data_IF_644384261262
#
_entry.id   IF_644384261262
#
_cell.length_a   1.000
_cell.length_b   1.000
_cell.length_c   1.000
_cell.angle_alpha   90.00
_cell.angle_beta   90.00
_cell.angle_gamma   90.00
#
_symmetry.space_group_name_H-M   'P 1'
#
loop_
_entity.id
_entity.type
_entity.pdbx_description
1 polymer ?
#
# COMPACT_ATOMS: atom_id res chain seq x y z
N UNK A 1 3.15 -14.92 21.58
CA UNK A 1 3.39 -14.77 20.51
C UNK A 1 2.39 -13.53 19.93
N UNK A 2 3.02 -12.64 19.47
CA UNK A 2 1.71 -11.58 19.07
C UNK A 2 1.07 -11.91 18.37
N UNK A 3 0.04 -11.97 18.17
CA UNK A 3 -0.80 -12.69 17.24
C UNK A 3 -1.25 -11.48 16.08
N UNK A 4 -1.22 -11.61 14.71
CA UNK A 4 -2.43 -11.18 14.15
C UNK A 4 -3.86 -11.00 14.10
N UNK A 5 -4.52 -9.87 13.97
CA UNK A 5 -5.79 -10.12 14.50
C UNK A 5 -6.41 -10.37 13.39
N UNK A 6 -7.47 -11.48 12.75
CA UNK A 6 -8.31 -11.69 11.55
C UNK A 6 -9.45 -11.45 12.37
N UNK A 7 -9.64 -10.16 11.19
CA UNK A 7 -10.99 -9.75 10.97
C UNK A 7 -12.16 -9.74 9.90
N UNK A 8 -13.16 -10.51 10.25
CA UNK A 8 -14.37 -11.05 9.51
C UNK A 8 -15.51 -10.17 9.34
N UNK A 9 -14.98 -9.35 7.84
CA UNK A 9 -16.31 -8.09 7.95
C UNK A 9 -17.45 -8.83 6.93
N UNK A 10 -18.55 -7.73 7.46
CA UNK A 10 -19.85 -8.45 6.63
C UNK A 10 -20.75 -6.84 6.48
N UNK A 11 -21.63 -6.95 5.27
CA UNK A 11 -22.02 -5.88 5.15
C UNK A 11 -21.88 -4.92 4.25
N UNK A 12 -21.96 -3.58 3.91
CA UNK A 12 -22.31 -2.46 3.14
C UNK A 12 -20.90 -1.87 3.65
N UNK A 13 -20.40 -0.94 2.82
CA UNK A 13 -18.79 -0.45 3.19
C UNK A 13 -18.90 0.02 4.31
N UNK A 14 -19.93 0.89 4.46
CA UNK A 14 -20.06 1.53 6.17
C UNK A 14 -20.10 0.36 7.14
N UNK A 15 -20.79 -0.28 7.32
CA UNK A 15 -20.83 -1.39 8.29
C UNK A 15 -19.28 -2.45 8.07
N UNK A 16 -18.87 -2.67 7.03
CA UNK A 16 -17.63 -3.16 7.68
C UNK A 16 -16.24 -1.97 7.50
N UNK A 17 -16.55 -0.84 7.75
CA UNK A 17 -15.58 0.29 8.16
C UNK A 17 -16.19 0.16 9.32
N UNK A 18 -17.09 0.32 10.25
CA UNK A 18 -17.88 0.51 11.71
C UNK A 18 -17.11 -0.70 12.30
N UNK A 19 -17.34 -1.88 11.57
CA UNK A 19 -17.18 -3.17 13.03
C UNK A 19 -15.25 -2.93 12.72
N UNK A 20 -14.85 -2.36 11.52
CA UNK A 20 -13.14 -2.31 11.85
C UNK A 20 -13.18 -0.99 12.89
N UNK A 21 -13.44 -0.04 12.71
CA UNK A 21 -13.19 1.13 13.73
C UNK A 21 -13.40 0.74 15.18
N UNK A 22 -14.81 0.28 15.43
CA UNK A 22 -15.13 -0.55 16.81
C UNK A 22 -14.14 -1.66 17.32
N UNK A 23 -13.30 -2.16 16.81
CA UNK A 23 -12.57 -3.39 16.94
C UNK A 23 -11.50 -2.45 17.15
N UNK A 24 -10.82 -1.77 16.52
CA UNK A 24 -9.46 -0.80 16.58
C UNK A 24 -10.00 0.19 17.40
N UNK A 25 -10.83 0.82 17.98
CA UNK A 25 -11.44 1.94 18.68
C UNK A 25 -9.83 2.40 19.69
N UNK A 26 -9.85 1.62 20.38
CA UNK A 26 -8.46 2.21 21.63
C UNK A 26 -7.43 2.72 20.24
N UNK A 27 -6.61 2.02 19.72
CA UNK A 27 -5.93 2.08 18.94
C UNK A 27 -5.62 3.35 17.90
N UNK A 28 -6.48 3.36 17.41
CA UNK A 28 -7.32 4.60 16.47
C UNK A 28 -6.84 5.67 17.44
N UNK A 29 -8.25 5.84 18.50
CA UNK A 29 -7.64 7.01 19.56
C UNK A 29 -6.76 7.54 20.15
N UNK A 30 -5.62 6.50 20.65
CA UNK A 30 -4.71 6.84 20.81
C UNK A 30 -3.05 6.95 19.64
N UNK A 31 -3.24 6.22 18.71
CA UNK A 31 -2.60 6.81 17.04
C UNK A 31 -2.94 8.63 16.97
N UNK A 32 -4.46 9.33 16.96
CA UNK A 32 -4.36 10.19 16.80
C UNK A 32 -3.84 11.20 18.16
N UNK A 33 -4.19 10.73 18.99
CA UNK A 33 -3.06 11.57 20.35
C UNK A 33 -1.75 11.30 20.24
N UNK A 34 -0.81 10.53 19.42
CA UNK A 34 0.46 10.63 19.71
C UNK A 34 0.95 11.53 18.59
N UNK A 35 -0.13 11.49 17.75
CA UNK A 35 -0.02 12.81 16.49
C UNK A 35 -0.07 13.82 16.34
N UNK A 36 -0.96 14.07 17.66
CA UNK A 36 -1.75 15.39 18.25
C UNK A 36 -1.20 16.88 17.32
N UNK A 37 0.57 17.02 17.53
CA UNK A 37 1.19 17.99 17.08
C UNK A 37 0.65 18.11 15.35
N UNK A 38 0.98 17.36 14.50
CA UNK A 38 0.62 16.82 12.78
C UNK A 38 -0.82 16.88 12.54
N UNK A 39 -1.79 16.34 13.28
CA UNK A 39 -2.97 16.77 13.72
C UNK A 39 -3.91 17.84 13.45
N UNK A 40 -3.18 18.62 14.35
CA UNK A 40 -3.24 19.78 14.66
C UNK A 40 -3.29 21.11 13.41
N UNK A 41 -2.28 20.60 13.15
CA UNK A 41 -1.63 21.78 12.11
C UNK A 41 -2.47 21.03 10.62
N UNK A 42 -2.78 19.81 10.37
CA UNK A 42 -3.75 19.03 9.65
C UNK A 42 -4.84 20.05 9.95
N UNK A 43 -5.54 20.28 10.67
CA UNK A 43 -6.76 20.79 10.85
C UNK A 43 -6.51 22.27 10.73
N UNK A 44 -5.77 23.12 11.41
CA UNK A 44 -5.78 24.59 11.08
C UNK A 44 -5.29 24.93 9.31
N UNK A 45 -5.10 23.83 8.61
CA UNK A 45 -4.74 24.24 7.62
C UNK A 45 -6.44 24.28 7.01
N UNK A 46 -6.91 22.87 7.27
CA UNK A 46 -8.31 22.14 7.08
C UNK A 46 -9.34 23.74 6.83
N UNK A 47 -9.41 24.02 8.43
CA UNK A 47 -9.75 25.09 8.53
C UNK A 47 -9.53 26.67 8.20
N UNK A 48 -8.41 26.76 7.23
CA UNK A 48 -8.02 28.17 6.58
C UNK A 48 -9.33 28.25 5.04
N UNK A 49 -9.12 29.12 4.66
CA UNK A 49 -9.98 28.92 3.24
C UNK A 49 -9.19 28.49 2.27
N UNK A 50 -8.08 28.34 1.90
CA UNK A 50 -7.38 27.09 1.22
C UNK A 50 -7.14 26.14 1.01
N UNK A 51 -6.79 25.75 2.57
CA UNK A 51 -7.07 24.44 3.14
C UNK A 51 -8.62 23.77 3.00
N UNK A 52 -9.84 24.51 3.04
CA UNK A 52 -10.97 24.29 3.49
C UNK A 52 -11.03 23.50 1.57
N UNK A 53 -10.88 25.15 0.35
CA UNK A 53 -11.01 24.45 -0.75
C UNK A 53 -10.33 23.39 -1.32
N UNK A 54 -8.98 22.81 -0.81
CA UNK A 54 -8.37 21.83 -1.24
C UNK A 54 -9.32 20.75 -0.82
N UNK A 55 -9.72 20.68 0.36
CA UNK A 55 -10.12 19.36 1.29
C UNK A 55 -11.83 19.17 0.40
N UNK A 56 -12.55 19.73 0.58
CA UNK A 56 -13.88 20.14 0.13
C UNK A 56 -13.62 19.37 -1.49
N UNK A 57 -12.56 19.68 -2.11
CA UNK A 57 -12.58 19.79 -3.46
C UNK A 57 -12.06 18.14 -3.60
N UNK A 58 -11.01 17.73 -2.99
CA UNK A 58 -10.57 16.32 -3.12
C UNK A 58 -11.69 15.25 -2.66
N UNK A 59 -12.67 15.61 -1.64
CA UNK A 59 -13.45 15.13 -1.11
C UNK A 59 -14.71 14.92 -1.63
N UNK A 60 -14.92 15.99 -2.86
CA UNK A 60 -16.40 16.22 -3.94
C UNK A 60 -15.77 15.02 -4.72
N UNK A 61 -14.65 14.88 -5.11
CA UNK A 61 -13.93 14.25 -6.55
C UNK A 61 -13.95 12.79 -6.20
N UNK A 62 -13.53 12.45 -4.86
CA UNK A 62 -13.83 11.09 -4.19
C UNK A 62 -15.43 10.54 -4.09
N UNK A 63 -16.46 11.26 -3.49
CA UNK A 63 -17.77 10.76 -3.20
C UNK A 63 -18.43 10.76 -4.61
N UNK A 64 -17.87 11.88 -5.76
CA UNK A 64 -18.74 11.57 -7.06
C UNK A 64 -18.09 10.33 -7.95
N UNK A 65 -16.87 9.79 -7.57
CA UNK A 65 -16.79 8.56 -8.10
C UNK A 65 -15.92 7.23 -7.39
N UNK A 66 -16.08 7.24 -6.12
CA UNK A 66 -15.86 6.38 -5.59
C UNK A 66 -16.44 6.49 -3.96
N UNK A 67 -17.87 6.75 -3.83
CA UNK A 67 -18.44 6.90 -2.86
C UNK A 67 -18.65 5.74 -1.77
N UNK A 68 -18.61 4.40 -2.39
CA UNK A 68 -18.33 3.67 -1.43
C UNK A 68 -17.09 3.45 -0.40
N UNK A 69 -15.93 3.77 -0.89
CA UNK A 69 -14.76 4.03 0.19
C UNK A 69 -14.74 5.31 0.73
N UNK A 70 -15.23 6.27 0.78
CA UNK A 70 -16.03 7.53 2.01
C UNK A 70 -16.71 7.10 2.22
N UNK A 71 -18.10 6.06 2.35
CA UNK A 71 -18.54 5.40 3.15
C UNK A 71 -18.23 4.45 4.13
N UNK A 72 -17.02 3.65 3.88
CA UNK A 72 -15.87 2.75 4.44
C UNK A 72 -15.49 3.68 5.46
N UNK A 73 -14.67 4.41 5.34
CA UNK A 73 -13.65 5.67 5.65
C UNK A 73 -14.77 6.12 7.35
N UNK A 74 -16.02 6.70 6.50
CA UNK A 74 -16.64 7.01 7.75
C UNK A 74 -17.29 6.16 8.61
N UNK A 75 -17.84 4.70 8.23
CA UNK A 75 -18.02 3.63 9.52
C UNK A 75 -17.18 3.61 9.96
N UNK A 76 -15.80 3.65 9.68
CA UNK A 76 -14.36 3.51 10.65
C UNK A 76 -14.25 4.58 11.78
N UNK A 77 -14.72 5.38 11.09
CA UNK A 77 -14.47 7.04 11.77
C UNK A 77 -15.55 6.89 13.35
N UNK A 78 -17.08 6.64 12.90
CA UNK A 78 -18.06 6.20 13.44
C UNK A 78 -17.79 5.18 14.37
N UNK A 79 -16.97 3.96 14.23
CA UNK A 79 -16.98 2.95 14.74
C UNK A 79 -16.07 3.20 16.19
N UNK A 80 -14.57 4.17 15.25
CA UNK A 80 -13.80 4.62 16.64
C UNK A 80 -14.09 5.57 17.58
N UNK A 81 -15.22 6.47 17.25
CA UNK A 81 -15.59 7.07 18.05
C UNK A 81 -14.82 8.75 17.53
N UNK A 82 -14.25 8.67 16.94
CA UNK A 82 -13.37 10.24 16.16
C UNK A 82 -14.14 11.65 14.91
N UNK A 83 -13.86 12.31 15.13
CA UNK A 83 -14.80 13.23 14.55
C UNK A 83 -14.53 13.54 12.88
N UNK A 84 -15.37 13.86 12.49
CA UNK A 84 -15.49 13.93 10.95
C UNK A 84 -14.00 14.70 10.10
N UNK A 85 -13.79 15.53 10.82
CA UNK A 85 -12.81 15.97 10.33
C UNK A 85 -12.05 15.59 10.20
N UNK A 86 -10.98 14.51 11.61
CA UNK A 86 -10.25 13.56 11.22
C UNK A 86 -10.05 12.40 10.73
N UNK A 87 -11.48 11.51 10.07
CA UNK A 87 -11.76 10.81 9.04
C UNK A 87 -11.42 11.85 7.41
N UNK A 88 -12.04 12.81 7.33
CA UNK A 88 -11.22 13.56 6.42
C UNK A 88 -10.28 13.94 6.11
N UNK A 89 -9.35 14.15 6.86
CA UNK A 89 -7.71 13.90 7.48
C UNK A 89 -7.19 12.77 6.79
N UNK A 90 -7.99 11.57 7.43
CA UNK A 90 -7.03 10.11 7.12
C UNK A 90 -6.79 9.83 5.43
N UNK A 91 -7.91 10.25 5.12
CA UNK A 91 -8.36 9.89 3.31
C UNK A 91 -7.81 10.51 2.74
N UNK A 92 -7.31 11.82 3.37
CA UNK A 92 -6.22 13.06 2.47
C UNK A 92 -5.04 13.24 3.01
N UNK A 93 -4.70 12.17 3.60
CA UNK A 93 -3.30 12.14 4.75
C UNK A 93 -2.13 12.29 3.97
N UNK A 94 -2.07 11.15 2.67
CA UNK A 94 -1.12 10.98 1.42
C UNK A 94 -1.12 12.49 1.24
N UNK A 95 -2.13 13.54 1.12
CA UNK A 95 -1.78 15.04 0.09
C UNK A 95 -1.54 15.90 0.96
N UNK A 96 -2.24 15.96 2.07
CA UNK A 96 -2.11 17.03 3.09
C UNK A 96 -0.57 17.20 3.59
N UNK A 97 0.04 15.55 3.84
CA UNK A 97 1.42 16.01 4.46
C UNK A 97 2.55 16.35 3.48
N UNK A 98 2.00 16.15 2.29
CA UNK A 98 2.88 17.33 1.13
C UNK A 98 2.51 18.13 1.14
N UNK A 99 0.97 18.87 1.47
CA UNK A 99 0.73 20.18 1.48
C UNK A 99 1.32 21.40 2.77
N UNK A 100 1.34 20.34 3.63
CA UNK A 100 2.25 20.86 4.54
C UNK A 100 3.68 20.58 4.88
N UNK A 101 4.20 19.89 3.78
CA UNK A 101 5.67 20.10 3.93
C UNK A 101 6.41 18.67 4.94
N UNK A 102 5.36 18.37 5.67
CA UNK A 102 5.46 17.35 6.86
C UNK A 102 6.99 16.04 6.39
N UNK A 103 6.74 15.52 4.85
CA UNK A 103 7.49 14.59 4.47
C UNK A 103 8.89 15.15 4.80
N UNK A 104 8.88 16.34 4.04
CA UNK A 104 10.21 17.26 4.15
C UNK A 104 11.10 17.74 5.21
N UNK A 105 9.86 17.39 6.03
CA UNK A 105 10.74 18.03 7.53
C UNK A 105 10.72 16.75 8.29
N UNK A 106 10.07 15.80 8.48
CA UNK A 106 10.72 14.52 9.11
C UNK A 106 11.94 14.23 8.49
N UNK A 107 11.49 14.24 7.20
CA UNK A 107 13.15 13.70 6.29
C UNK A 107 14.45 14.48 6.69
N UNK A 108 14.20 15.67 6.68
CA UNK A 108 15.30 16.57 6.79
C UNK A 108 15.53 16.82 8.48
N UNK A 109 15.09 16.44 9.32
CA UNK A 109 14.81 16.36 10.51
C UNK A 109 15.71 15.17 11.38
N UNK A 110 15.36 14.12 10.80
CA UNK A 110 15.79 12.38 10.68
C UNK A 110 17.25 12.43 10.63
N UNK A 111 17.77 12.99 9.38
CA UNK A 111 18.95 12.52 8.47
C UNK A 111 20.45 13.90 8.58
N UNK A 112 19.52 14.89 8.71
CA UNK A 112 20.10 16.11 8.41
C UNK A 112 20.64 16.59 7.19
N UNK A 113 19.49 15.45 6.47
CA UNK A 113 19.58 15.60 4.79
C UNK A 113 18.34 15.24 3.72
N UNK A 114 17.93 15.67 2.76
CA UNK A 114 17.02 14.74 2.52
C UNK A 114 16.76 13.62 2.00
N UNK A 115 16.59 12.70 2.88
CA UNK A 115 16.71 11.16 2.54
C UNK A 115 15.14 11.11 2.96
N UNK A 116 14.05 10.38 2.09
CA UNK A 116 12.90 10.02 2.34
C UNK A 116 12.99 8.72 3.16
N UNK A 117 13.23 8.20 4.39
CA UNK A 117 12.97 7.25 5.11
C UNK A 117 12.69 6.19 5.37
N UNK A 118 11.55 6.43 4.52
CA UNK A 118 10.08 5.17 3.95
C UNK A 118 10.73 4.23 2.73
N UNK A 119 10.70 3.36 3.11
CA UNK A 119 10.20 2.25 1.96
C UNK A 119 10.43 1.24 1.63
N UNK A 120 9.60 0.52 0.99
CA UNK A 120 9.66 -0.95 0.76
C UNK A 120 10.26 -1.10 -0.21
N UNK A 121 11.03 -2.98 0.61
CA UNK A 121 11.60 -3.46 -0.77
C UNK A 121 10.85 -4.51 -1.84
N UNK A 122 10.70 -4.60 -3.11
CA UNK A 122 10.09 -5.70 -4.04
C UNK A 122 11.16 -6.67 -4.84
N UNK A 123 11.04 -7.57 -5.19
CA UNK A 123 11.85 -8.52 -5.95
C UNK A 123 10.46 -9.40 -6.39
N UNK A 124 10.82 -9.69 -7.79
CA UNK A 124 10.09 -11.00 -8.43
C UNK A 124 10.53 -11.52 -9.35
N UNK A 125 10.46 -12.82 -9.76
CA UNK A 125 10.62 -14.19 -10.09
C UNK A 125 9.53 -14.55 -10.98
N UNK A 126 10.03 -14.54 -12.03
CA UNK A 126 9.21 -15.44 -13.27
C UNK A 126 9.41 -15.74 -14.32
N UNK A 127 10.47 -17.14 -14.35
CA UNK A 127 11.38 -17.36 -14.87
C UNK A 127 10.40 -18.71 -15.58
N UNK A 128 8.97 -19.04 -15.70
CA UNK A 128 8.81 -20.47 -16.26
C UNK A 128 8.50 -21.61 -15.26
N UNK A 129 9.37 -21.82 -14.14
CA UNK A 129 9.26 -22.60 -13.12
C UNK A 129 8.87 -21.58 -11.95
N UNK A 130 9.12 -20.43 -11.75
CA UNK A 130 8.73 -19.98 -10.46
C UNK A 130 7.94 -18.64 -10.76
N UNK A 131 6.99 -18.09 -10.37
CA UNK A 131 6.05 -16.86 -10.42
C UNK A 131 5.98 -15.94 -9.09
N UNK A 132 6.81 -15.33 -8.19
CA UNK A 132 6.77 -15.02 -7.15
C UNK A 132 7.11 -13.21 -6.50
N UNK A 133 6.46 -12.84 -5.70
CA UNK A 133 6.51 -11.35 -5.42
C UNK A 133 7.10 -11.47 -3.98
N UNK A 134 8.23 -11.19 -3.58
CA UNK A 134 8.46 -10.25 -2.15
C UNK A 134 8.48 -9.37 -2.07
N UNK A 135 8.03 -8.89 -0.87
CA UNK A 135 7.73 -7.80 -0.47
C UNK A 135 8.06 -7.41 0.55
N UNK A 136 9.29 -6.36 1.28
CA UNK A 136 9.32 -5.95 2.44
C UNK A 136 8.42 -4.53 2.90
N UNK A 137 7.38 -4.32 3.53
CA UNK A 137 7.04 -3.29 3.88
C UNK A 137 7.56 -2.94 4.87
N UNK A 138 8.39 -1.62 4.70
CA UNK A 138 8.82 -0.63 5.97
C UNK A 138 8.24 0.75 6.30
N UNK A 139 7.88 0.47 7.75
CA UNK A 139 7.23 1.56 8.59
C UNK A 139 7.73 2.23 9.71
N UNK A 140 7.56 3.06 10.42
CA UNK A 140 8.02 3.11 11.49
C UNK A 140 7.24 2.38 12.80
N UNK A 141 8.33 2.16 13.36
CA UNK A 141 8.16 0.65 15.02
C UNK A 141 7.03 1.03 15.40
N UNK A 142 5.99 1.80 15.81
CA UNK A 142 4.35 2.00 16.28
C UNK A 142 3.54 1.84 15.11
N UNK A 143 3.83 1.92 14.28
CA UNK A 143 2.71 0.92 13.13
C UNK A 143 2.92 -0.92 13.10
N UNK A 144 3.80 -1.52 13.80
CA UNK A 144 3.88 -3.16 13.91
C UNK A 144 2.88 -3.46 14.72
N UNK A 145 2.08 -2.90 15.83
CA UNK A 145 0.83 -3.62 16.30
C UNK A 145 -0.26 -3.51 15.30
N UNK A 146 -0.61 -2.42 14.21
CA UNK A 146 -1.75 -2.61 13.92
C UNK A 146 -1.95 -3.09 12.47
N UNK A 147 -0.74 -4.25 11.96
CA UNK A 147 -0.74 -5.29 11.31
C UNK A 147 -1.89 -6.15 11.22
N UNK A 148 -2.98 -6.57 10.66
CA UNK A 148 -3.71 -6.84 10.20
C UNK A 148 -4.23 -7.75 9.35
N UNK A 149 -4.97 -9.10 9.44
CA UNK A 149 -5.94 -9.07 8.31
C UNK A 149 -7.13 -8.79 8.22
N UNK A 150 -7.89 -8.67 7.10
CA UNK A 150 -9.28 -8.45 6.94
C UNK A 150 -9.74 -9.38 5.61
N UNK A 151 -10.74 -10.17 6.21
CA UNK A 151 -11.52 -10.76 5.65
C UNK A 151 -12.74 -10.37 5.04
N UNK A 152 -13.14 -9.68 4.04
CA UNK A 152 -14.62 -8.98 3.45
C UNK A 152 -15.43 -10.17 2.71
N UNK A 153 -16.49 -10.54 3.45
CA UNK A 153 -17.23 -11.26 2.87
C UNK A 153 -18.35 -11.01 2.11
N UNK A 154 -19.10 -12.14 1.55
CA UNK A 154 -19.87 -12.01 0.31
C UNK A 154 -21.32 -11.00 1.21
N UNK A 155 -22.05 -10.06 0.87
CA UNK A 155 -22.96 -9.54 1.84
C UNK A 155 -24.33 -9.17 0.67
N UNK A 156 -25.19 -9.74 0.77
CA UNK A 156 -26.66 -9.42 0.24
C UNK A 156 -27.53 -8.21 0.60
N UNK A 157 -27.66 -7.29 0.57
CA UNK A 157 -28.25 -5.69 0.73
C UNK A 157 -29.67 -5.95 1.13
N UNK A 158 -30.28 -4.66 1.97
CA UNK A 158 -31.34 -5.40 1.84
C UNK A 158 -32.31 -5.06 1.14
N UNK A 159 -31.96 -4.55 -0.08
CA UNK A 159 -32.09 -4.24 -1.52
C UNK A 159 -32.09 -5.11 -2.67
N UNK A 160 -31.70 -6.43 -1.84
CA UNK A 160 -31.01 -7.52 -2.62
C UNK A 160 -30.04 -7.83 -3.63
N UNK A 161 -29.43 -6.56 -3.84
CA UNK A 161 -28.17 -6.59 -4.38
C UNK A 161 -26.58 -7.41 -3.60
N UNK A 162 -25.68 -7.78 -4.28
CA UNK A 162 -25.19 -8.50 -3.35
C UNK A 162 -23.64 -7.92 -3.87
N UNK A 163 -22.93 -7.66 -2.87
CA UNK A 163 -21.99 -7.12 -2.38
C UNK A 163 -20.64 -8.30 -2.81
N UNK A 164 -19.77 -8.68 -3.35
CA UNK A 164 -19.29 -9.51 -3.63
C UNK A 164 -18.14 -9.56 -2.72
N UNK A 165 -17.45 -10.51 -2.36
CA UNK A 165 -16.48 -10.34 -1.65
C UNK A 165 -15.26 -9.31 -1.97
N UNK A 166 -14.72 -8.28 -1.39
CA UNK A 166 -14.19 -7.14 -2.11
C UNK A 166 -12.88 -7.24 -1.93
N UNK A 167 -12.21 -8.40 -0.58
CA UNK A 167 -10.53 -8.11 -0.89
C UNK A 167 -11.21 -9.91 0.09
N UNK A 168 -10.18 -10.71 -0.61
CA UNK A 168 -10.16 -12.01 0.57
C UNK A 168 -9.07 -11.95 1.59
N UNK A 169 -7.91 -11.32 1.39
CA UNK A 169 -7.48 -10.79 2.44
C UNK A 169 -6.21 -9.35 2.31
N UNK A 170 -6.66 -8.71 2.77
CA UNK A 170 -5.97 -7.37 3.27
C UNK A 170 -4.55 -7.15 4.07
N UNK A 171 -3.81 -7.20 4.22
CA UNK A 171 -2.63 -7.19 5.06
C UNK A 171 -1.95 -5.71 5.18
N UNK A 172 -1.94 -5.23 6.88
CA UNK A 172 -1.56 -4.50 6.72
C UNK A 172 -1.91 -3.06 7.03
N UNK A 173 -1.50 -1.66 6.58
CA UNK A 173 -2.45 -0.75 6.61
C UNK A 173 -2.76 0.03 8.23
N UNK A 174 -3.40 1.35 7.89
CA UNK A 174 -3.50 2.58 8.66
C UNK A 174 -5.03 1.95 9.25
N UNK A 175 -5.05 1.99 10.38
CA UNK A 175 -6.37 1.47 11.56
C UNK A 175 -7.45 2.13 10.89
N UNK A 176 -7.24 3.49 11.26
CA UNK A 176 -7.64 4.45 10.75
C UNK A 176 -8.62 4.37 9.41
N UNK A 177 -7.61 3.71 8.29
CA UNK A 177 -8.39 3.93 7.17
C UNK A 177 -8.47 2.67 6.42
N UNK A 178 -9.06 2.90 5.13
CA UNK A 178 -8.86 1.26 4.21
C UNK A 178 -8.05 1.02 3.18
N UNK A 179 -6.67 2.01 4.35
CA UNK A 179 -5.29 1.43 3.09
C UNK A 179 -4.63 0.66 3.12
N UNK A 180 -4.36 -0.60 2.12
CA UNK A 180 -4.23 -1.84 2.50
C UNK A 180 -3.17 -2.00 1.65
N UNK A 181 -1.97 -2.26 2.00
CA UNK A 181 -0.59 -2.67 0.92
C UNK A 181 -0.78 -3.78 0.15
N UNK A 182 -0.35 -4.97 1.16
CA UNK A 182 -0.74 -6.36 0.32
C UNK A 182 -2.12 -6.90 0.30
N UNK A 183 -2.90 -7.33 -0.71
CA UNK A 183 -3.80 -7.91 -0.79
C UNK A 183 -4.14 -9.05 -1.82
N UNK A 184 -5.33 -9.61 -1.89
CA UNK A 184 -5.58 -11.16 -2.73
C UNK A 184 -7.05 -10.53 -2.91
N UNK A 185 -7.43 -10.82 -3.57
CA UNK A 185 -9.07 -10.41 -4.47
C UNK A 185 -9.88 -11.83 -5.12
N UNK A 186 -10.57 -11.87 -5.02
CA UNK A 186 -12.14 -12.64 -5.93
C UNK A 186 -11.66 -13.27 -7.30
N UNK A 187 -10.57 -12.74 -8.06
CA UNK A 187 -10.53 -12.63 -9.20
C UNK A 187 -9.24 -13.28 -9.50
N UNK A 188 -8.62 -13.43 -8.51
CA UNK A 188 -7.28 -13.79 -8.34
C UNK A 188 -6.03 -13.00 -8.30
N UNK A 189 -6.12 -12.00 -8.47
CA UNK A 189 -4.90 -11.08 -8.60
C UNK A 189 -4.58 -10.76 -6.62
N UNK A 190 -3.41 -10.65 -6.80
CA UNK A 190 -2.76 -10.71 -5.40
C UNK A 190 -1.53 -9.64 -5.67
N UNK A 191 -1.21 -8.78 -5.27
CA UNK A 191 -0.18 -7.63 -5.03
C UNK A 191 -0.14 -6.54 -4.20
N UNK A 192 1.25 -5.98 -4.15
CA UNK A 192 1.36 -4.86 -2.99
C UNK A 192 1.72 -3.82 -3.48
N UNK A 193 2.09 -2.77 -2.94
CA UNK A 193 2.72 -1.33 -3.27
C UNK A 193 3.59 -0.48 -2.61
N UNK A 194 4.98 0.04 -3.01
CA UNK A 194 5.73 1.05 -2.77
C UNK A 194 5.22 2.02 -2.90
N UNK A 195 5.67 3.48 -1.41
CA UNK A 195 4.77 4.92 -2.00
C UNK A 195 5.94 5.38 -2.87
N UNK A 196 5.44 5.94 -3.60
CA UNK A 196 6.38 7.32 -4.43
C UNK A 196 6.13 8.46 -4.28
N UNK A 197 6.85 9.53 -4.24
CA UNK A 197 6.53 10.91 -3.85
C UNK A 197 6.72 11.84 -5.24
N UNK A 198 5.64 13.10 -5.49
CA UNK A 198 5.84 13.56 -6.11
C UNK A 198 5.21 14.92 -5.85
N UNK A 199 6.47 15.49 -4.79
CA UNK A 199 5.93 17.57 -4.49
C UNK A 199 5.09 18.10 -5.41
N UNK A 200 4.30 19.02 -5.02
CA UNK A 200 3.78 19.82 -5.58
C UNK A 200 3.02 20.96 -4.59
N UNK A 201 3.61 22.43 -4.92
CA UNK A 201 3.18 23.65 -4.19
C UNK A 201 1.66 23.89 -4.75
N UNK A 202 1.34 23.65 -5.16
CA UNK A 202 -0.16 23.99 -6.40
C UNK A 202 -1.32 23.55 -5.88
N UNK A 203 -1.51 22.20 -5.18
CA UNK A 203 -2.72 21.68 -4.39
C UNK A 203 -3.33 21.13 -5.16
N UNK A 204 -3.62 20.93 -6.29
CA UNK A 204 -4.35 20.82 -7.38
C UNK A 204 -5.82 20.26 -6.36
N UNK A 205 -7.31 20.92 -6.80
CA UNK A 205 -8.22 20.19 -5.53
C UNK A 205 -8.44 19.27 -7.33
N UNK A 206 -9.86 18.15 -6.61
CA UNK A 206 -10.29 17.21 -7.69
C UNK A 206 -9.59 16.34 -8.60
N UNK A 207 -9.02 15.79 -7.42
CA UNK A 207 -7.75 14.89 -7.99
C UNK A 207 -8.46 13.26 -6.61
N UNK A 208 -7.97 12.12 -6.81
CA UNK A 208 -8.24 10.91 -6.37
C UNK A 208 -6.88 10.86 -5.75
N UNK A 209 -7.07 10.68 -4.33
CA UNK A 209 -6.02 10.29 -3.05
C UNK A 209 -5.67 8.45 -3.52
N UNK A 210 -4.18 8.68 -2.75
CA UNK A 210 -3.61 7.75 -3.14
C UNK A 210 -4.41 6.42 -2.67
N UNK A 211 -4.77 6.69 -1.08
CA UNK A 211 -5.82 5.53 -0.57
C UNK A 211 -7.05 5.18 -1.03
N UNK A 212 -7.72 5.95 -1.59
CA UNK A 212 -8.75 5.96 -2.48
C UNK A 212 -8.28 4.73 -3.71
N UNK A 213 -7.53 5.37 -4.45
CA UNK A 213 -7.36 4.23 -5.72
C UNK A 213 -6.40 3.02 -4.70
N UNK A 214 -5.64 2.61 -4.32
CA UNK A 214 -5.57 1.52 -3.59
C UNK A 214 -6.41 1.07 -3.37
N UNK A 215 -7.80 1.42 -2.35
CA UNK A 215 -8.67 0.53 -2.34
C UNK A 215 -9.17 -0.07 -3.53
N UNK A 216 -9.35 1.18 -4.42
CA UNK A 216 -10.38 0.63 -5.84
C UNK A 216 -9.71 -0.18 -6.57
N UNK A 217 -8.08 -0.33 -6.95
CA UNK A 217 -7.95 -1.34 -7.21
C UNK A 217 -7.45 -2.71 -6.74
N UNK A 218 -7.92 -3.35 -5.62
CA UNK A 218 -7.54 -4.38 -4.96
C UNK A 218 -9.21 -4.97 -5.79
N UNK A 219 -9.83 -4.49 -6.34
CA UNK A 219 -11.10 -5.02 -7.06
C UNK A 219 -10.77 -5.15 -8.36
N UNK A 220 -9.60 -5.10 -9.08
CA UNK A 220 -8.83 -5.28 -10.24
C UNK A 220 -9.29 -6.81 -10.64
N UNK A 221 -9.88 -6.56 -11.94
CA UNK A 221 -10.24 -8.28 -12.42
C UNK A 221 -9.05 -9.01 -13.39
N UNK A 222 -8.06 -7.47 -13.98
CA UNK A 222 -7.00 -8.24 -14.85
C UNK A 222 -6.32 -7.17 -14.82
N UNK A 223 -5.13 -7.32 -15.79
CA UNK A 223 -4.06 -6.16 -16.00
C UNK A 223 -5.08 -4.97 -16.50
N UNK A 224 -5.53 -4.82 -17.81
CA UNK A 224 -6.16 -3.83 -18.52
C UNK A 224 -7.24 -2.80 -17.04
N UNK A 225 -8.04 -4.07 -16.36
CA UNK A 225 -8.72 -3.13 -15.50
C UNK A 225 -8.37 -2.88 -14.37
N UNK A 226 -6.95 -3.17 -14.04
CA UNK A 226 -6.17 -2.32 -12.94
C UNK A 226 -5.23 -1.17 -13.80
N UNK A 227 -5.37 -1.08 -14.50
CA UNK A 227 -4.18 0.15 -15.49
C UNK A 227 -5.75 0.90 -15.38
N UNK A 228 -6.45 0.81 -16.35
CA UNK A 228 -7.68 1.71 -15.88
C UNK A 228 -8.14 2.26 -14.59
N UNK A 229 -8.38 1.74 -13.46
CA UNK A 229 -8.55 2.15 -12.48
C UNK A 229 -7.46 3.39 -11.76
N UNK A 230 -6.30 2.78 -12.04
CA UNK A 230 -5.34 3.77 -11.73
C UNK A 230 -4.90 5.08 -12.59
N UNK A 231 -5.37 4.71 -13.60
CA UNK A 231 -5.57 5.92 -15.08
C UNK A 231 -7.07 6.92 -13.95
N UNK A 232 -7.80 6.39 -13.60
CA UNK A 232 -8.49 7.06 -12.96
C UNK A 232 -9.01 8.36 -13.82
N UNK A 233 -9.07 8.23 -14.96
CA UNK A 233 -9.91 8.83 -16.20
C UNK A 233 -11.05 9.86 -15.65
N UNK A 234 -10.93 11.10 -15.74
CA UNK A 234 -11.52 12.05 -14.91
C UNK A 234 -11.03 12.98 -13.58
N UNK A 235 -10.51 12.26 -13.06
CA UNK A 235 -9.81 13.20 -11.89
C UNK A 235 -8.05 12.85 -12.09
N UNK A 236 -6.85 11.84 -12.03
CA UNK A 236 -6.17 11.21 -11.83
C UNK A 236 -5.95 11.84 -10.44
N UNK A 237 -4.18 10.68 -9.99
CA UNK A 237 -4.30 10.67 -8.42
C UNK A 237 -3.48 12.12 -8.04
N UNK A 238 -3.89 12.66 -6.94
CA UNK A 238 -3.15 13.83 -6.23
C UNK A 238 -1.74 13.79 -6.76
N UNK A 239 -1.27 14.78 -6.23
CA UNK A 239 0.26 14.78 -5.73
C UNK A 239 0.40 14.43 -4.38
N UNK A 240 2.48 14.69 -3.58
CA UNK A 240 2.28 14.12 -2.70
C UNK A 240 2.91 12.92 -2.55
N UNK A 241 2.44 11.77 -1.38
CA UNK A 241 2.23 10.34 -1.77
C UNK A 241 1.96 9.87 -3.03
N UNK A 242 2.22 9.26 -3.68
CA UNK A 242 1.44 7.85 -4.56
C UNK A 242 2.06 7.00 -4.56
N UNK A 243 2.28 5.88 -5.64
CA UNK A 243 2.54 4.46 -5.47
C UNK A 243 2.74 3.88 -6.63
N UNK A 244 3.68 2.71 -6.26
CA UNK A 244 3.60 2.08 -7.82
C UNK A 244 2.95 0.85 -6.69
N UNK A 245 2.37 -0.36 -8.00
CA UNK A 245 1.91 -1.28 -7.60
C UNK A 245 2.58 -2.55 -7.94
N UNK A 246 2.79 -3.63 -7.35
CA UNK A 246 3.80 -4.52 -7.88
C UNK A 246 2.27 -5.78 -7.74
N UNK A 247 1.94 -6.73 -8.43
CA UNK A 247 0.89 -7.48 -8.85
C UNK A 247 1.36 -8.66 -10.14
N UNK A 248 0.27 -9.31 -9.65
CA UNK A 248 0.07 -10.76 -10.15
C UNK A 248 -0.83 -11.67 -10.42
N UNK A 249 -2.01 -11.99 -11.34
CA UNK A 249 -3.47 -12.70 -11.39
C UNK A 249 -2.56 -13.93 -11.64
N UNK A 250 -3.76 -14.70 -10.97
CA UNK A 250 -3.70 -16.58 -11.18
C UNK A 250 -3.36 -16.76 -12.48
N UNK A 251 -4.11 -16.34 -13.27
CA UNK A 251 -4.51 -17.08 -14.49
C UNK A 251 -4.07 -16.34 -16.05
N UNK A 252 -3.38 -14.96 -15.09
CA UNK A 252 -2.02 -14.35 -16.21
C UNK A 252 -0.55 -15.02 -15.79
N UNK A 253 -0.52 -15.26 -17.28
CA UNK A 253 1.45 -15.88 -17.13
C UNK A 253 2.37 -14.91 -16.38
N UNK A 254 2.04 -13.20 -16.79
CA UNK A 254 2.83 -12.89 -16.10
C UNK A 254 2.47 -11.78 -14.72
N UNK A 255 3.62 -11.13 -14.13
CA UNK A 255 3.60 -10.45 -13.44
C UNK A 255 3.65 -8.61 -13.95
N UNK A 256 3.47 -7.60 -13.27
CA UNK A 256 3.56 -6.51 -13.65
C UNK A 256 3.67 -5.73 -12.48
N UNK A 257 4.35 -4.52 -12.56
CA UNK A 257 5.08 -3.28 -11.91
C UNK A 257 4.37 -2.25 -12.54
N UNK A 258 3.39 -1.57 -11.58
CA UNK A 258 2.23 -0.50 -12.45
C UNK A 258 2.81 0.46 -11.94
N UNK A 259 3.92 1.68 -11.96
CA UNK A 259 4.06 3.08 -11.74
C UNK A 259 2.43 4.06 -11.93
N UNK A 260 2.27 4.81 -10.65
CA UNK A 260 1.36 5.58 -10.70
C UNK A 260 1.85 7.25 -9.93
N UNK A 261 1.96 8.15 -11.11
CA UNK A 261 2.60 9.19 -10.88
C UNK A 261 1.45 10.56 -10.90
N UNK A 262 1.40 12.18 -10.65
CA UNK A 262 0.24 12.37 -11.02
C UNK A 262 0.75 13.03 -12.09
N UNK A 263 -0.67 13.43 -12.63
CA UNK A 263 -0.42 14.49 -14.32
C UNK A 263 -1.89 15.67 -13.57
N UNK A 264 -1.37 16.97 -15.09
CA UNK A 264 -1.70 18.02 -15.06
C UNK A 264 -3.30 17.79 -15.95
N UNK A 265 -3.27 16.33 -16.76
CA UNK A 265 -4.36 16.14 -17.16
C UNK A 265 -5.23 15.78 -16.26
N UNK A 266 -6.89 15.23 -16.83
CA UNK A 266 -7.82 14.51 -16.15
C UNK A 266 -7.63 13.15 -15.89
N UNK A 267 -6.50 12.62 -15.85
CA UNK A 267 -5.64 11.68 -15.26
C UNK A 267 -4.66 11.37 -14.69
N UNK A 268 -4.60 9.62 -14.06
CA UNK A 268 -2.95 9.87 -13.36
C UNK A 268 -2.31 9.25 -14.71
N UNK A 269 -0.97 9.17 -14.57
CA UNK A 269 0.31 9.43 -15.67
C UNK A 269 0.38 7.84 -15.04
N UNK A 270 0.57 6.76 -15.94
CA UNK A 270 0.51 5.14 -15.38
C UNK A 270 1.18 5.15 -16.47
N UNK A 271 2.83 3.89 -15.81
CA UNK A 271 3.48 2.90 -16.32
C UNK A 271 3.79 1.64 -16.17
N UNK A 272 3.55 1.01 -17.41
CA UNK A 272 3.19 -0.98 -17.11
C UNK A 272 4.85 -1.52 -17.37
N UNK A 273 5.40 -1.97 -16.58
CA UNK A 273 5.67 -3.21 -16.62
C UNK A 273 5.92 -4.33 -16.84
N UNK A 274 5.29 -4.89 -17.58
CA UNK A 274 5.46 -6.11 -17.59
C UNK A 274 6.92 -7.14 -17.33
N UNK A 275 6.72 -7.94 -16.53
CA UNK A 275 7.48 -8.95 -15.66
C UNK A 275 7.27 -10.60 -16.68
N UNK A 276 7.43 -10.89 -17.84
CA UNK A 276 7.64 -12.32 -18.20
C UNK A 276 8.70 -13.18 -18.21
N UNK A 277 8.32 -14.45 -18.43
CA UNK A 277 9.65 -15.06 -18.40
C UNK A 277 10.73 -15.45 -19.88
N UNK A 278 10.04 -14.59 -20.94
CA UNK A 278 10.99 -14.60 -21.96
C UNK A 278 11.66 -13.18 -22.15
N UNK A 279 11.28 -12.16 -21.37
CA UNK A 279 11.79 -10.58 -20.92
C UNK A 279 12.57 -10.32 -20.02
N UNK A 280 14.14 -9.95 -20.72
CA UNK A 280 15.29 -9.63 -19.45
C UNK A 280 15.11 -8.07 -19.37
N UNK A 281 14.88 -7.58 -18.14
CA UNK A 281 14.68 -6.71 -17.47
C UNK A 281 15.75 -5.99 -16.62
N UNK A 282 16.21 -6.52 -15.84
CA UNK A 282 17.24 -6.11 -14.97
C UNK A 282 17.93 -7.62 -14.98
N UNK A 283 19.21 -7.51 -14.28
CA UNK A 283 20.05 -8.59 -13.66
C UNK A 283 20.63 -9.36 -14.95
N UNK A 284 20.39 -9.35 -16.19
CA UNK A 284 20.77 -9.87 -17.58
C UNK A 284 19.93 -11.36 -17.85
N UNK A 285 18.97 -11.43 -16.47
CA UNK A 285 18.08 -12.55 -16.79
C UNK A 285 16.49 -12.26 -16.81
N UNK A 286 16.29 -13.27 -18.06
CA UNK A 286 14.71 -13.13 -18.08
C UNK A 286 14.01 -13.12 -16.78
N UNK A 287 12.56 -12.32 -16.81
CA UNK A 287 11.55 -12.70 -15.39
C UNK A 287 12.37 -12.15 -14.09
N UNK A 288 13.47 -11.72 -14.02
CA UNK A 288 13.41 -10.86 -12.61
C UNK A 288 13.34 -8.86 -13.11
N UNK A 289 13.17 -8.75 -11.87
CA UNK A 289 12.86 -7.25 -11.71
C UNK A 289 12.80 -7.10 -10.56
N UNK A 290 12.90 -5.99 -9.58
CA UNK A 290 13.21 -5.19 -8.31
C UNK A 290 12.32 -4.15 -8.39
N UNK A 291 12.12 -3.54 -7.42
CA UNK A 291 11.25 -2.09 -7.33
C UNK A 291 11.36 -1.49 -5.71
N UNK A 292 11.64 -0.12 -5.18
CA UNK A 292 12.01 0.11 -4.39
C UNK A 292 11.54 1.39 -4.61
N UNK A 293 11.24 2.62 -3.82
CA UNK A 293 10.57 3.87 -3.45
C UNK A 293 10.70 4.93 -4.70
N UNK A 294 11.53 4.66 -5.58
CA UNK A 294 12.31 5.63 -6.83
C UNK A 294 11.08 5.02 -8.04
N UNK A 295 10.73 5.85 -8.91
CA UNK A 295 10.37 6.13 -9.74
C UNK A 295 11.22 5.70 -11.32
N UNK A 296 10.90 4.63 -12.06
CA UNK A 296 11.51 3.95 -12.81
C UNK A 296 11.22 4.33 -14.09
N UNK A 297 9.87 4.06 -14.71
CA UNK A 297 9.48 4.33 -15.31
C UNK A 297 8.59 5.25 -16.09
N UNK A 298 7.90 6.24 -15.12
CA UNK A 298 7.50 7.29 -15.26
C UNK A 298 7.96 8.65 -16.27
N UNK A 299 7.53 9.26 -17.01
CA UNK A 299 8.56 10.71 -17.84
C UNK A 299 8.70 11.63 -16.28
N UNK A 300 7.81 11.77 -15.45
CA UNK A 300 8.11 12.43 -13.99
C UNK A 300 9.20 11.43 -13.16
N UNK A 301 10.08 11.91 -12.70
CA UNK A 301 10.80 11.18 -11.47
C UNK A 301 10.44 11.13 -10.28
N UNK A 302 10.06 12.31 -10.27
CA UNK A 302 9.27 12.52 -8.48
C UNK A 302 10.63 12.49 -7.56
N UNK A 303 10.44 12.71 -6.58
CA UNK A 303 11.99 12.67 -5.56
C UNK A 303 12.53 11.32 -5.58
N UNK A 304 13.84 11.67 -6.08
CA UNK A 304 14.43 10.36 -6.10
C UNK A 304 15.49 10.57 -4.46
N UNK A 305 15.33 8.92 -3.86
CA UNK A 305 15.72 9.49 -2.81
C UNK A 305 17.32 8.12 -2.70
N UNK A 306 18.21 8.61 -2.05
CA UNK A 306 19.68 8.09 -2.17
C UNK A 306 19.16 6.49 -1.23
N UNK A 307 18.24 5.71 -0.59
CA UNK A 307 18.44 4.75 -0.02
C UNK A 307 17.97 3.84 -1.19
N UNK A 308 17.35 4.13 -1.89
CA UNK A 308 16.40 3.41 -3.22
C UNK A 308 18.12 2.70 -4.10
N UNK A 309 18.75 3.50 -4.45
CA UNK A 309 20.05 3.20 -5.10
C UNK A 309 20.87 2.41 -4.40
N UNK A 310 20.94 2.94 -2.92
CA UNK A 310 21.98 1.75 -2.08
C UNK A 310 20.78 0.29 -2.06
N UNK A 311 19.76 0.35 -1.90
CA UNK A 311 19.49 -1.16 -2.56
C UNK A 311 19.08 -1.83 -3.40
N UNK A 312 18.99 -1.02 -4.38
CA UNK A 312 19.34 -0.88 -5.66
C UNK A 312 20.57 -1.78 -6.21
N UNK A 313 21.81 -1.23 -5.70
CA UNK A 313 23.02 -1.19 -5.95
C UNK A 313 22.71 -2.65 -5.05
N UNK A 314 22.74 -3.01 -3.78
CA UNK A 314 22.39 -4.24 -3.51
C UNK A 314 22.09 -5.27 -3.79
N UNK A 315 20.96 -4.89 -4.22
CA UNK A 315 20.26 -6.06 -5.41
C UNK A 315 21.01 -5.96 -6.20
N UNK A 316 21.40 -5.71 -7.01
CA UNK A 316 22.45 -5.70 -8.57
C UNK A 316 23.52 -6.49 -8.15
N UNK A 317 24.19 -6.92 -6.29
CA UNK A 317 25.30 -7.40 -6.30
C UNK A 317 24.86 -8.87 -5.85
N UNK A 318 23.65 -9.11 -5.43
CA UNK A 318 23.36 -10.53 -5.09
C UNK A 318 23.15 -11.21 -5.89
N UNK A 319 23.54 -12.70 -5.93
CA UNK A 319 22.66 -13.48 -6.83
C UNK A 319 21.71 -13.43 -7.59
N UNK A 320 21.54 -13.63 -8.65
CA UNK A 320 20.18 -13.80 -9.67
C UNK A 320 18.99 -14.66 -8.58
N UNK A 321 17.95 -13.99 -8.26
CA UNK A 321 17.10 -15.29 -7.80
C UNK A 321 16.12 -15.76 -8.82
N UNK A 322 16.08 -17.28 -7.70
CA UNK A 322 15.57 -18.02 -9.93
C UNK A 322 14.61 -19.25 -8.91
N UNK A 323 14.25 -18.49 -7.20
CA UNK A 323 13.51 -19.57 -6.34
C UNK A 323 12.58 -18.57 -5.51
N UNK A 324 11.89 -19.54 -4.28
CA UNK A 324 11.57 -18.89 -3.14
C UNK A 324 12.37 -18.60 -2.09
N UNK A 325 13.76 -19.48 -2.20
CA UNK A 325 14.59 -19.46 -0.81
C UNK A 325 15.71 -18.04 -1.37
N UNK A 326 16.23 -18.40 -2.50
CA UNK A 326 16.43 -16.74 -3.35
C UNK A 326 15.82 -15.80 -2.89
N UNK A 327 14.79 -15.83 -3.27
CA UNK A 327 13.94 -14.74 -2.44
C UNK A 327 13.71 -13.80 -1.28
N UNK A 328 13.32 -15.18 -0.45
CA UNK A 328 13.70 -15.22 0.82
C UNK A 328 14.79 -14.33 1.59
N UNK A 329 16.36 -15.13 1.07
CA UNK A 329 17.45 -14.42 1.35
C UNK A 329 17.71 -12.86 0.79
N UNK A 330 17.40 -12.42 -0.07
CA UNK A 330 17.13 -11.16 -0.67
C UNK A 330 16.61 -10.09 0.09
N UNK A 331 14.95 -11.16 0.73
CA UNK A 331 14.11 -10.01 1.37
C UNK A 331 14.74 -10.23 2.44
N UNK A 332 15.81 -11.09 3.35
CA UNK A 332 16.26 -10.73 4.60
C UNK A 332 17.43 -10.44 4.43
N UNK A 333 18.23 -9.21 3.77
CA UNK A 333 19.35 -9.22 3.51
C UNK A 333 19.41 -7.86 4.59
N UNK A 334 20.19 -8.26 5.18
CA UNK A 334 20.70 -6.84 6.11
C UNK A 334 21.97 -6.53 6.13
N UNK A 335 22.57 -6.70 4.81
CA UNK A 335 23.97 -6.11 4.42
C UNK A 335 23.43 -4.61 4.23
N UNK A 336 23.56 -3.41 5.23
CA UNK A 336 23.96 -1.84 4.85
C UNK A 336 24.13 -1.40 6.36
N UNK A 337 24.36 -0.77 7.04
CA UNK A 337 24.81 -0.22 8.32
C UNK A 337 23.18 0.35 8.58
N UNK A 338 22.59 1.75 7.25
CA UNK A 338 22.00 2.61 7.46
C UNK A 338 20.65 1.79 6.63
N UNK A 339 20.43 1.51 5.60
CA UNK A 339 19.71 1.14 4.72
C UNK A 339 19.78 -0.43 3.61
N UNK A 340 19.59 -1.19 4.95
CA UNK A 340 19.34 -2.72 3.67
C UNK A 340 18.18 -3.27 3.69
N UNK A 341 18.15 -3.71 2.87
CA UNK A 341 17.07 -4.46 2.13
C UNK A 341 15.98 -4.74 3.00
N UNK A 342 16.15 -5.98 4.29
CA UNK A 342 15.60 -6.20 5.37
C UNK A 342 16.18 -4.95 6.58
N UNK A 343 15.20 -4.01 7.17
CA UNK A 343 15.49 -3.37 8.27
C UNK A 343 15.35 -3.59 9.49
N UNK A 344 16.30 -4.93 9.84
CA UNK A 344 16.14 -5.24 11.12
C UNK A 344 15.98 -3.78 12.37
N UNK A 345 15.46 -4.32 13.98
CA UNK A 345 14.74 -3.50 14.66
C UNK A 345 16.54 -3.23 15.54
N UNK A 346 16.75 -2.10 14.88
CA UNK A 346 18.34 -1.79 15.86
C UNK A 346 18.03 -0.44 16.19
N UNK A 347 18.79 0.17 17.40
CA UNK A 347 18.93 1.21 17.99
C UNK A 347 19.08 2.24 17.30
N UNK A 348 18.77 3.62 17.34
CA UNK A 348 18.45 4.27 16.35
C UNK A 348 18.23 4.94 14.82
N UNK A 349 17.29 3.91 13.86
CA UNK A 349 16.70 3.58 13.43
C UNK A 349 15.07 3.89 13.51
N UNK A 350 14.60 5.27 12.31
CA UNK A 350 12.92 5.48 12.53
C UNK A 350 12.64 4.41 12.25
N UNK A 351 12.73 3.42 11.16
CA UNK A 351 11.72 3.06 10.29
C UNK A 351 12.60 1.32 9.65
N UNK A 352 11.62 0.51 9.79
CA UNK A 352 12.18 -0.78 10.36
C UNK A 352 11.18 -1.78 9.06
N UNK A 353 11.58 -3.02 9.06
CA UNK A 353 10.56 -3.76 7.88
C UNK A 353 9.57 -4.51 9.19
N UNK A 354 8.60 -3.83 9.16
CA UNK A 354 7.44 -3.96 9.84
C UNK A 354 6.95 -5.52 10.12
N UNK A 355 6.99 -6.15 8.48
CA UNK A 355 6.35 -7.28 8.11
C UNK A 355 6.79 -7.78 6.79
N UNK A 356 7.18 -8.46 6.23
CA UNK A 356 7.66 -9.22 4.93
C UNK A 356 6.33 -10.17 4.38
N UNK A 357 6.02 -10.13 2.92
CA UNK A 357 4.70 -10.95 2.36
C UNK A 357 5.76 -11.65 1.04
N UNK A 358 5.50 -12.97 0.87
CA UNK A 358 5.45 -13.42 -0.19
C UNK A 358 4.37 -14.18 -0.71
N UNK A 359 4.23 -13.68 -2.16
CA UNK A 359 3.22 -13.90 -2.98
C UNK A 359 3.71 -15.21 -4.19
N UNK A 360 3.49 -16.56 -3.48
CA UNK A 360 3.48 -17.33 -4.52
C UNK A 360 2.78 -17.70 -5.30
N UNK A 361 2.45 -17.47 -6.54
CA UNK A 361 1.04 -18.04 -7.34
C UNK A 361 1.71 -19.31 -7.71
N UNK A 362 2.77 -20.30 -8.03
CA UNK A 362 2.47 -21.65 -7.85
C UNK A 362 1.96 -22.28 -7.32
N UNK A 363 2.17 -21.85 -5.95
CA UNK A 363 1.57 -22.34 -4.48
C UNK A 363 0.84 -21.84 -4.81
N UNK A 364 -0.44 -20.93 -4.84
CA UNK A 364 -1.56 -20.08 -4.83
C UNK A 364 -2.06 -19.58 -3.45
N UNK A 365 -0.67 -19.07 -2.94
CA UNK A 365 -0.53 -18.73 -1.97
C UNK A 365 0.61 -17.33 -1.17
N UNK A 366 -0.45 -16.31 -0.30
CA UNK A 366 1.12 -15.50 0.73
C UNK A 366 0.93 -15.98 1.89
N UNK A 367 2.59 -16.13 1.68
CA UNK A 367 3.16 -15.95 3.04
C UNK A 367 3.96 -14.79 3.77
N UNK A 368 3.31 -14.57 4.98
CA UNK A 368 3.92 -13.51 5.72
C UNK A 368 4.15 -13.99 7.06
N UNK A 369 5.49 -12.75 7.63
CA UNK A 369 6.59 -13.15 8.24
C UNK A 369 6.42 -11.72 9.10
N UNK A 370 6.61 -11.69 10.10
CA UNK A 370 6.60 -11.10 11.20
C UNK A 370 7.95 -10.17 11.61
N UNK A 371 9.73 -11.34 11.28
CA UNK A 371 10.73 -11.35 11.55
C UNK A 371 11.41 -11.81 10.64
N UNK A 372 12.60 -11.53 10.42
CA UNK A 372 13.03 -11.77 9.30
C UNK A 372 13.33 -13.05 7.95
N UNK A 373 12.44 -13.00 7.23
CA UNK A 373 12.00 -14.15 6.22
C UNK A 373 13.07 -14.83 5.89
N UNK A 374 14.47 -14.68 6.00
CA UNK A 374 15.55 -15.70 5.42
C UNK A 374 15.74 -16.38 6.99
N UNK A 375 15.10 -16.11 8.36
CA UNK A 375 15.82 -17.12 9.31
C UNK A 375 14.36 -17.17 10.09
N UNK A 376 13.13 -17.37 9.81
CA UNK A 376 12.06 -17.04 10.35
C UNK A 376 10.95 -18.14 9.17
N UNK A 377 9.75 -18.64 10.44
CA UNK A 377 8.81 -19.52 9.83
C UNK A 377 7.67 -18.06 9.33
N UNK A 378 6.79 -17.94 8.21
CA UNK A 378 5.72 -17.50 8.24
C UNK A 378 4.95 -17.48 9.32
N UNK A 379 4.33 -16.45 9.70
CA UNK A 379 3.10 -16.49 10.87
C UNK A 379 1.88 -16.54 10.37
N UNK A 380 1.70 -16.51 9.14
CA UNK A 380 0.30 -17.09 8.20
C UNK A 380 0.47 -17.31 7.00
N UNK A 381 0.17 -18.33 6.38
CA UNK A 381 0.07 -19.05 5.39
C UNK A 381 -1.28 -18.85 4.76
N UNK A 382 -1.49 -18.11 3.67
CA UNK A 382 -2.75 -17.28 3.37
C UNK A 382 -3.19 -17.92 1.77
N UNK A 383 -4.21 -18.37 1.54
CA UNK A 383 -4.31 -18.92 0.21
C UNK A 383 -5.26 -17.64 -0.71
N UNK A 384 -4.89 -18.21 -1.77
CA UNK A 384 -5.43 -16.66 -2.90
C UNK A 384 -6.79 -17.44 -3.37
N UNK A 385 -7.65 -18.52 -3.02
CA UNK A 385 -8.58 -18.87 -3.01
C UNK A 385 -9.16 -19.21 -1.31
N UNK A 386 -10.15 -18.45 -0.78
CA UNK A 386 -10.73 -19.07 0.25
C UNK A 386 -12.30 -19.75 -0.10
N UNK A 387 -12.48 -20.74 -0.14
CA UNK A 387 -13.02 -21.47 -0.18
C UNK A 387 -13.78 -21.52 1.55
N UNK A 388 -14.86 -20.61 1.85
CA UNK A 388 -15.22 -20.95 2.98
C UNK A 388 -16.37 -21.96 2.86
N UNK A 389 -16.01 -23.04 3.32
CA UNK A 389 -17.26 -24.33 3.30
C UNK A 389 -18.25 -23.50 4.20
N UNK A 390 -19.37 -23.10 3.57
CA UNK A 390 -20.59 -22.77 4.24
C UNK A 390 -21.52 -24.39 5.14
N UNK A 391 -20.76 -24.19 6.01
CA UNK A 391 -21.21 -25.24 6.94
C UNK A 391 -21.65 -24.75 8.20
N UNK A 392 -22.99 -24.78 8.71
CA UNK A 392 -23.81 -23.84 9.86
C UNK A 392 -22.95 -25.00 11.15
#
# INVERSE_FOLDING_TARGET
>A
MARMPLLFLRGSYYECGFQKGEFFKSEIQTYYEELEPKMSAMLEFYHSKKGRDFCEGMMKAAREKYPQYVDENKGIADGAGITEEKAIMSILWSQLDDALGFAEKEIFAAYGKSIAAQGCSDIFVNNGKEKIIGHNNDWASNMKPFIQLAYYAEYTLPNGDVVPPQTLLAIGGHPANNNYPTHVNQYGMCGDINVLVFPNDELPPKKSTSFILNRAMQHAKDKDDLVRILTDQGNGIGWGWTFCVNAGFIDDPNLYNVEVGPSTEAKSSVSVVTISQDKIIEKETAGVYSHFNHVKHLPDKGIRVQLCDIRQARFDELPTPHDLESVLNIMGDENHDDFPIYRANGEGHLWFTNWSSVMDFNGKRVLVYKDNPKTSEPIAILPFSLVMDDKP
#
